data_IF_975856793100
#
_entry.id   IF_975856793100
#
_cell.length_a   1.000
_cell.length_b   1.000
_cell.length_c   1.000
_cell.angle_alpha   90.00
_cell.angle_beta   90.00
_cell.angle_gamma   90.00
#
_symmetry.space_group_name_H-M   'P 1'
#
loop_
_entity.id
_entity.type
_entity.pdbx_description
1 polymer ?
#
# COMPACT_ATOMS: atom_id res chain seq x y z
N UNK A 1 14.47 33.15 -32.50
CA UNK A 1 13.94 33.44 -31.11
C UNK A 1 14.82 34.01 -29.85
N UNK A 2 15.75 34.60 -29.46
CA UNK A 2 16.57 34.71 -28.45
C UNK A 2 15.83 34.57 -27.24
N UNK A 3 15.92 33.22 -26.62
CA UNK A 3 15.99 32.60 -25.19
C UNK A 3 16.46 33.75 -23.97
N UNK A 4 15.66 34.67 -23.45
CA UNK A 4 15.47 35.79 -22.69
C UNK A 4 16.76 34.71 -21.62
N UNK A 5 17.75 35.82 -21.01
CA UNK A 5 19.10 35.45 -20.11
C UNK A 5 17.92 35.21 -18.29
N UNK A 6 16.94 35.65 -18.46
CA UNK A 6 16.16 34.96 -17.51
C UNK A 6 15.60 33.42 -17.46
N UNK A 7 15.27 32.85 -18.83
CA UNK A 7 14.65 31.36 -19.17
C UNK A 7 16.21 30.58 -18.57
N UNK A 8 16.84 31.32 -18.90
CA UNK A 8 18.41 30.35 -18.54
C UNK A 8 18.50 29.78 -17.11
N UNK A 9 18.69 31.31 -16.44
CA UNK A 9 18.59 31.41 -15.06
C UNK A 9 17.69 30.54 -14.42
N UNK A 10 16.30 30.72 -14.93
CA UNK A 10 14.66 30.00 -14.03
C UNK A 10 15.32 28.47 -14.41
N UNK A 11 15.86 28.30 -15.72
CA UNK A 11 15.55 26.66 -15.77
C UNK A 11 17.59 26.01 -14.80
N UNK A 12 18.50 26.89 -14.64
CA UNK A 12 19.50 26.61 -13.62
C UNK A 12 19.05 26.26 -12.74
N UNK A 13 18.54 27.33 -11.92
CA UNK A 13 17.82 27.37 -10.61
C UNK A 13 16.40 25.97 -10.39
N UNK A 14 15.59 25.99 -11.24
CA UNK A 14 15.41 24.50 -11.34
C UNK A 14 15.45 23.38 -11.12
N UNK A 15 16.56 22.79 -12.25
CA UNK A 15 17.86 21.87 -11.85
C UNK A 15 18.65 21.93 -10.79
N UNK A 16 19.24 23.01 -10.33
CA UNK A 16 19.32 22.88 -8.82
C UNK A 16 18.87 22.45 -7.59
N UNK A 17 17.29 23.03 -8.00
CA UNK A 17 16.41 22.38 -6.79
C UNK A 17 15.87 20.97 -7.22
N UNK A 18 15.87 20.75 -8.19
CA UNK A 18 15.76 18.87 -8.15
C UNK A 18 16.89 18.43 -8.64
N UNK A 19 18.23 18.47 -8.39
CA UNK A 19 19.36 17.75 -8.06
C UNK A 19 19.23 17.88 -6.02
N UNK A 20 19.12 19.11 -5.93
CA UNK A 20 19.24 19.03 -3.92
C UNK A 20 18.34 18.51 -3.61
N UNK A 21 16.80 18.41 -4.02
CA UNK A 21 15.88 17.29 -3.97
C UNK A 21 16.28 15.70 -3.79
N UNK A 22 16.64 15.60 -4.86
CA UNK A 22 17.06 14.02 -5.42
C UNK A 22 18.07 13.71 -4.20
N UNK A 23 19.24 14.66 -4.12
CA UNK A 23 20.08 14.14 -2.76
C UNK A 23 19.27 13.97 -1.63
N UNK A 24 18.40 14.73 -1.45
CA UNK A 24 17.87 15.07 0.31
C UNK A 24 16.95 13.59 0.30
N UNK A 25 16.27 12.90 -0.39
CA UNK A 25 15.54 12.24 -0.65
C UNK A 25 16.14 10.43 -0.89
N UNK A 26 17.41 10.63 -1.78
CA UNK A 26 18.01 9.39 -1.88
C UNK A 26 18.92 9.12 -0.75
N UNK A 27 19.68 10.20 -0.12
CA UNK A 27 20.33 10.19 1.48
C UNK A 27 20.05 9.46 2.13
N UNK A 28 18.76 8.95 2.63
CA UNK A 28 18.03 8.18 3.61
C UNK A 28 18.26 6.52 3.08
N UNK A 29 17.89 6.20 1.94
CA UNK A 29 18.06 5.13 1.13
C UNK A 29 19.72 4.53 1.24
N UNK A 30 20.68 5.29 0.78
CA UNK A 30 22.22 5.44 0.86
C UNK A 30 22.59 4.69 2.30
N UNK A 31 22.17 5.50 3.47
CA UNK A 31 22.59 5.14 4.77
C UNK A 31 21.75 3.81 5.08
N UNK A 32 20.77 3.32 4.26
CA UNK A 32 20.30 2.68 5.24
C UNK A 32 21.20 0.65 3.94
N UNK A 33 21.40 1.18 2.87
CA UNK A 33 22.34 0.52 2.19
C UNK A 33 23.68 0.19 2.90
N UNK A 34 24.65 1.10 2.80
CA UNK A 34 25.69 0.88 3.94
C UNK A 34 25.75 0.43 5.13
N UNK A 35 24.79 0.75 5.93
CA UNK A 35 24.84 0.54 7.18
C UNK A 35 24.55 -0.96 7.20
N UNK A 36 23.46 -1.35 6.34
CA UNK A 36 23.10 -3.22 6.06
C UNK A 36 24.46 -3.95 5.72
N UNK A 37 25.57 -3.63 4.92
CA UNK A 37 26.40 -4.15 4.43
C UNK A 37 27.58 -3.95 5.27
N UNK A 38 27.45 -2.94 6.37
CA UNK A 38 28.39 -3.01 7.47
C UNK A 38 28.71 -4.36 8.67
N UNK A 39 29.75 -4.14 9.30
CA UNK A 39 29.36 -5.05 10.16
C UNK A 39 29.74 -3.85 11.27
N UNK A 40 28.81 -4.72 13.15
CA UNK A 40 28.21 -3.51 13.84
C UNK A 40 29.46 -3.16 14.15
N UNK A 41 30.83 -3.54 14.32
CA UNK A 41 31.75 -2.52 14.59
C UNK A 41 32.45 -1.40 13.99
N UNK A 42 32.12 -1.19 12.12
CA UNK A 42 32.59 -0.20 11.67
C UNK A 42 31.19 0.71 11.58
N UNK A 43 30.05 0.26 11.96
CA UNK A 43 29.12 1.15 12.28
C UNK A 43 29.06 2.03 13.48
N UNK A 44 29.90 1.62 14.65
CA UNK A 44 30.14 1.78 15.78
C UNK A 44 31.27 2.95 15.78
N UNK A 45 31.83 2.73 14.77
CA UNK A 45 33.10 4.06 14.37
C UNK A 45 32.91 5.22 13.62
N UNK A 46 31.76 4.58 12.80
CA UNK A 46 31.30 5.49 12.05
C UNK A 46 30.06 5.12 11.11
N UNK A 47 29.01 5.89 11.57
CA UNK A 47 27.74 5.18 10.64
C UNK A 47 27.43 5.78 9.31
N UNK A 48 27.91 6.99 8.87
CA UNK A 48 28.30 7.71 7.47
C UNK A 48 29.10 7.68 6.89
N UNK A 49 30.34 6.51 7.33
CA UNK A 49 31.46 6.21 6.34
C UNK A 49 30.76 5.16 4.96
N UNK A 50 31.78 4.93 4.10
CA UNK A 50 31.43 3.59 3.06
C UNK A 50 31.99 2.51 3.63
N UNK A 51 31.15 1.24 3.65
CA UNK A 51 31.71 0.10 4.28
C UNK A 51 32.82 -0.27 4.07
N UNK A 52 33.93 -1.04 4.61
CA UNK A 52 35.57 -1.13 4.25
C UNK A 52 35.24 -2.38 3.62
N UNK A 53 34.26 -3.40 4.26
CA UNK A 53 34.13 -4.75 3.20
C UNK A 53 32.64 -4.65 3.36
N UNK A 54 32.06 -5.22 2.18
CA UNK A 54 30.53 -5.71 2.24
C UNK A 54 30.40 -7.02 3.05
N UNK A 55 29.77 -6.69 4.13
CA UNK A 55 29.53 -7.82 5.45
C UNK A 55 28.12 -8.15 4.99
N UNK A 56 27.77 -9.16 4.51
CA UNK A 56 26.40 -10.04 4.09
C UNK A 56 25.30 -10.38 5.30
N UNK A 57 26.74 -10.81 6.35
CA UNK A 57 26.17 -11.66 7.55
C UNK A 57 24.74 -11.02 8.16
N UNK A 58 24.93 -9.80 7.94
CA UNK A 58 23.62 -9.53 8.80
C UNK A 58 22.33 -9.82 7.95
N UNK A 59 22.25 -9.79 6.94
CA UNK A 59 21.05 -10.62 6.21
C UNK A 59 20.65 -12.07 6.16
N UNK A 60 21.74 -12.72 6.15
CA UNK A 60 21.70 -14.09 6.51
C UNK A 60 21.35 -14.13 8.12
N UNK A 61 21.85 -13.59 9.01
CA UNK A 61 21.12 -13.35 10.01
C UNK A 61 19.74 -12.87 10.58
N UNK A 62 19.47 -12.05 9.36
CA UNK A 62 17.91 -11.90 9.66
C UNK A 62 16.99 -13.07 9.21
N UNK A 63 17.71 -13.82 8.30
CA UNK A 63 16.34 -15.05 7.52
C UNK A 63 16.73 -16.11 8.34
N UNK A 64 17.95 -16.25 9.24
CA UNK A 64 18.01 -17.58 10.34
C UNK A 64 17.40 -17.32 11.53
N UNK A 65 17.88 -16.35 12.22
CA UNK A 65 17.24 -16.03 13.46
C UNK A 65 15.29 -15.77 13.99
N UNK A 66 14.26 -14.92 13.07
CA UNK A 66 13.48 -14.42 13.05
C UNK A 66 12.35 -15.14 13.10
N UNK A 67 11.99 -16.77 12.08
CA UNK A 67 11.39 -17.33 11.29
C UNK A 67 10.58 -16.19 10.59
N UNK A 68 11.73 -15.26 9.69
CA UNK A 68 10.87 -13.94 8.51
C UNK A 68 10.24 -14.88 7.83
N UNK A 69 10.54 -16.16 7.09
CA UNK A 69 9.83 -16.43 6.01
C UNK A 69 8.31 -16.77 6.63
N UNK A 70 7.91 -16.93 7.93
CA UNK A 70 6.33 -16.81 8.95
C UNK A 70 5.73 -15.35 8.51
N UNK A 71 6.62 -14.52 8.79
CA UNK A 71 6.24 -12.81 8.62
C UNK A 71 6.13 -12.67 7.05
N UNK A 72 7.16 -13.20 6.27
CA UNK A 72 7.01 -12.97 4.58
C UNK A 72 5.56 -13.39 4.16
N UNK A 73 5.39 -14.68 4.57
CA UNK A 73 4.10 -15.22 3.85
C UNK A 73 2.97 -14.67 4.53
N UNK A 74 2.97 -13.97 5.96
CA UNK A 74 1.28 -13.69 6.56
C UNK A 74 1.47 -11.99 6.05
N UNK A 75 2.25 -11.55 5.54
CA UNK A 75 2.24 -10.08 4.65
C UNK A 75 2.08 -10.12 3.12
N UNK A 76 2.81 -11.24 2.66
CA UNK A 76 1.68 -11.71 1.31
C UNK A 76 0.48 -12.12 1.04
N UNK A 77 0.43 -13.25 2.12
CA UNK A 77 -1.24 -13.98 2.27
C UNK A 77 -2.35 -12.55 2.35
N UNK A 78 -1.88 -11.76 3.34
CA UNK A 78 -2.60 -10.53 3.63
C UNK A 78 -2.48 -9.42 2.56
N UNK A 79 -2.06 -8.81 1.41
CA UNK A 79 -1.74 -7.92 0.55
C UNK A 79 -2.05 -8.86 -0.49
N UNK A 80 -1.68 -9.60 -0.81
CA UNK A 80 -2.32 -10.54 -2.15
C UNK A 80 -4.01 -10.92 -1.94
N UNK A 81 -4.29 -11.25 -0.85
CA UNK A 81 -6.16 -11.87 -0.58
C UNK A 81 -6.34 -10.59 -0.78
N UNK A 82 -6.17 -9.21 0.55
CA UNK A 82 -6.93 -8.25 0.50
C UNK A 82 -7.02 -7.47 -0.89
N UNK A 83 -5.74 -7.23 -1.64
CA UNK A 83 -6.03 -6.68 -2.90
C UNK A 83 -6.40 -7.37 -4.28
N UNK A 84 -6.48 -8.56 -4.38
CA UNK A 84 -7.57 -9.66 -5.04
C UNK A 84 -9.53 -8.95 -4.68
N UNK A 85 -9.60 -8.94 -3.49
CA UNK A 85 -10.84 -8.75 -2.68
C UNK A 85 -11.16 -7.16 -3.10
N UNK A 86 -10.08 -6.43 -3.17
CA UNK A 86 -10.15 -5.09 -3.59
C UNK A 86 -10.54 -5.07 -5.04
N UNK A 87 -9.67 -5.73 -6.07
CA UNK A 87 -9.57 -5.71 -7.03
C UNK A 87 -11.36 -6.20 -7.75
N UNK A 88 -11.89 -7.16 -7.02
CA UNK A 88 -12.83 -7.94 -7.52
C UNK A 88 -14.45 -6.90 -6.80
N UNK A 89 -14.73 -6.27 -5.59
CA UNK A 89 -15.55 -6.29 -4.69
C UNK A 89 -15.87 -4.56 -5.39
N UNK A 90 -14.96 -3.57 -5.06
CA UNK A 90 -14.94 -2.52 -5.60
C UNK A 90 -15.44 -2.12 -6.49
N UNK A 91 -14.79 -2.52 -7.57
CA UNK A 91 -14.71 -2.38 -9.50
C UNK A 91 -16.93 -2.48 -9.01
N UNK A 92 -16.79 -3.70 -8.94
CA UNK A 92 -18.63 -4.43 -9.24
C UNK A 92 -19.19 -3.50 -8.71
N UNK A 93 -18.67 -2.94 -6.79
CA UNK A 93 -20.21 -2.03 -6.22
C UNK A 93 -19.80 -0.78 -6.99
N UNK A 94 -18.91 0.05 -7.84
CA UNK A 94 -18.70 1.61 -7.75
C UNK A 94 -19.47 0.69 -9.30
N UNK A 95 -19.48 -0.15 -10.39
CA UNK A 95 -20.35 -0.20 -11.19
C UNK A 95 -22.05 0.14 -11.01
N UNK A 96 -21.81 -0.83 -9.96
CA UNK A 96 -23.46 -0.82 -9.84
C UNK A 96 -24.07 0.23 -9.57
N UNK A 97 -23.50 1.41 -8.36
CA UNK A 97 -23.67 2.50 -7.84
C UNK A 97 -23.72 3.57 -8.92
N UNK A 98 -22.49 3.49 -10.02
CA UNK A 98 -22.18 4.53 -11.30
C UNK A 98 -23.38 4.91 -11.79
N UNK A 99 -23.83 3.24 -12.68
CA UNK A 99 -25.11 3.30 -13.45
C UNK A 99 -26.26 3.64 -12.85
N UNK A 100 -26.73 3.27 -11.74
CA UNK A 100 -27.76 3.72 -10.98
C UNK A 100 -27.72 4.95 -9.96
N UNK A 101 -27.40 5.58 -10.11
CA UNK A 101 -27.13 6.70 -9.54
C UNK A 101 -28.16 7.81 -9.33
N UNK A 102 -28.98 7.79 -10.08
CA UNK A 102 -30.01 8.49 -10.39
C UNK A 102 -31.57 8.00 -9.10
N UNK A 103 -31.19 6.98 -9.11
CA UNK A 103 -31.89 5.94 -7.85
C UNK A 103 -31.82 6.53 -6.43
N UNK A 104 -32.42 7.16 -5.60
CA UNK A 104 -32.00 7.55 -4.30
C UNK A 104 -31.31 6.59 -3.42
N UNK A 105 -31.55 5.21 -3.47
CA UNK A 105 -30.83 4.09 -2.93
C UNK A 105 -29.35 4.14 -3.31
N UNK A 106 -29.21 4.53 -4.41
CA UNK A 106 -27.52 3.66 -4.49
C UNK A 106 -26.63 5.76 -4.27
N UNK A 107 -27.69 6.77 -4.79
CA UNK A 107 -27.21 8.18 -4.12
C UNK A 107 -26.69 7.76 -2.91
N UNK A 108 -27.53 7.72 -2.01
CA UNK A 108 -27.54 7.54 -0.61
C UNK A 108 -26.20 6.37 -0.34
N UNK A 109 -26.08 5.80 -0.78
CA UNK A 109 -25.05 4.58 -0.29
C UNK A 109 -23.33 4.96 -0.98
N UNK A 110 -23.52 5.93 -2.27
CA UNK A 110 -22.45 6.47 -2.69
C UNK A 110 -21.81 7.38 -1.33
N UNK A 111 -22.70 8.71 -1.05
CA UNK A 111 -22.26 9.53 0.05
C UNK A 111 -22.07 9.10 1.53
N UNK A 112 -22.68 7.20 1.89
CA UNK A 112 -22.42 6.56 2.74
C UNK A 112 -20.97 6.33 2.87
N UNK A 113 -20.38 5.69 1.80
CA UNK A 113 -19.20 5.29 1.72
C UNK A 113 -18.43 6.67 1.45
N UNK A 114 -18.48 7.66 0.62
CA UNK A 114 -17.79 8.80 0.41
C UNK A 114 -17.64 9.40 1.73
N UNK A 115 -18.41 9.30 2.82
CA UNK A 115 -18.23 9.94 4.57
C UNK A 115 -17.22 9.12 4.92
N UNK A 116 -16.73 8.11 4.65
CA UNK A 116 -15.99 7.07 5.39
C UNK A 116 -14.52 7.83 5.17
N UNK A 117 -14.40 8.56 3.92
CA UNK A 117 -12.87 8.89 3.94
C UNK A 117 -12.37 10.33 4.75
N UNK A 118 -13.47 10.74 5.02
CA UNK A 118 -13.73 12.39 6.29
C UNK A 118 -12.98 11.35 7.46
N UNK A 119 -13.40 10.06 7.63
CA UNK A 119 -13.37 9.88 9.13
C UNK A 119 -11.64 9.19 9.54
N UNK A 120 -10.81 10.16 10.05
CA UNK A 120 -9.69 9.49 10.29
C UNK A 120 -9.49 8.32 10.99
N UNK A 121 -8.24 7.03 10.72
CA UNK A 121 -8.13 5.73 11.08
C UNK A 121 -8.04 6.23 12.68
N UNK A 122 -7.47 7.00 13.16
CA UNK A 122 -6.63 6.87 14.42
C UNK A 122 -8.20 7.37 15.33
N UNK A 123 -9.04 7.75 15.37
CA UNK A 123 -10.45 8.14 15.40
C UNK A 123 -11.16 6.49 16.01
N UNK A 124 -11.51 5.99 14.94
CA UNK A 124 -12.03 4.55 14.78
C UNK A 124 -11.09 3.84 15.31
N UNK A 125 -9.85 3.40 15.51
CA UNK A 125 -9.26 2.93 15.58
C UNK A 125 -9.68 1.69 17.26
N UNK A 126 -9.66 2.37 18.15
CA UNK A 126 -10.17 1.39 19.56
C UNK A 126 -11.51 1.12 19.47
N UNK A 127 -12.39 1.69 19.25
CA UNK A 127 -13.43 0.85 18.63
C UNK A 127 -13.63 -0.37 17.72
N UNK A 128 -13.13 -0.22 17.08
CA UNK A 128 -12.91 -0.93 15.44
C UNK A 128 -12.27 -2.23 16.29
N UNK A 129 -11.08 -1.96 17.31
CA UNK A 129 -10.44 -3.19 17.82
C UNK A 129 -11.24 -4.02 18.87
N UNK A 130 -12.31 -3.36 19.50
CA UNK A 130 -12.97 -3.71 20.39
C UNK A 130 -14.21 -4.49 19.43
N UNK A 131 -14.69 -3.99 18.67
CA UNK A 131 -15.54 -5.02 17.55
C UNK A 131 -15.02 -6.26 17.18
N UNK A 132 -13.52 -5.79 16.64
CA UNK A 132 -13.67 -7.22 16.15
C UNK A 132 -12.55 -8.10 17.24
N UNK A 133 -12.40 -8.06 18.46
CA UNK A 133 -12.50 -8.46 19.48
C UNK A 133 -13.48 -9.12 19.83
N UNK A 134 -15.10 -8.70 19.82
CA UNK A 134 -16.31 -8.96 20.13
C UNK A 134 -16.46 -10.29 19.19
N UNK A 135 -15.95 -10.45 17.88
CA UNK A 135 -16.70 -10.92 17.09
C UNK A 135 -15.50 -12.20 16.63
N UNK A 136 -14.27 -12.05 17.12
CA UNK A 136 -12.88 -13.24 17.33
C UNK A 136 -12.47 -13.06 15.95
N UNK A 137 -12.48 -11.57 15.48
CA UNK A 137 -11.53 -11.30 14.25
C UNK A 137 -10.30 -10.61 14.58
N UNK A 138 -9.59 -10.90 15.53
CA UNK A 138 -8.20 -10.52 16.20
C UNK A 138 -6.95 -11.17 15.39
N UNK A 139 -7.11 -11.69 14.22
CA UNK A 139 -6.26 -12.56 13.13
C UNK A 139 -6.24 -12.12 11.60
N UNK A 140 -5.49 -12.99 10.79
CA UNK A 140 -5.03 -12.51 9.78
C UNK A 140 -6.40 -12.24 8.76
N UNK A 141 -7.51 -13.37 8.94
CA UNK A 141 -8.76 -13.00 8.37
C UNK A 141 -9.71 -11.65 8.41
N UNK A 142 -9.85 -11.38 10.14
CA UNK A 142 -10.26 -9.99 10.66
C UNK A 142 -9.16 -8.71 9.67
N UNK A 143 -7.79 -9.12 9.68
CA UNK A 143 -6.63 -7.96 9.18
C UNK A 143 -7.13 -7.74 7.69
N UNK A 144 -7.63 -8.60 6.70
CA UNK A 144 -7.86 -8.65 5.32
C UNK A 144 -9.41 -7.94 5.05
N UNK A 145 -9.89 -8.78 5.78
CA UNK A 145 -11.39 -7.83 5.88
C UNK A 145 -11.42 -6.28 6.41
N UNK A 146 -10.63 -5.32 6.83
CA UNK A 146 -10.72 -4.55 7.82
C UNK A 146 -9.87 -3.90 6.66
N UNK A 147 -8.82 -4.13 5.78
CA UNK A 147 -7.95 -3.84 4.52
C UNK A 147 -9.09 -3.83 3.42
N UNK A 148 -10.15 -4.47 2.81
CA UNK A 148 -11.05 -4.18 2.12
C UNK A 148 -12.11 -3.16 2.47
N UNK A 149 -12.38 -3.28 3.79
CA UNK A 149 -13.19 -2.76 4.63
C UNK A 149 -12.49 -0.67 4.09
N UNK A 150 -11.93 -0.45 4.56
CA UNK A 150 -11.17 0.81 4.65
C UNK A 150 -11.01 1.64 3.46
N UNK A 151 -9.93 0.43 2.27
CA UNK A 151 -10.22 0.32 1.07
C UNK A 151 -11.21 1.27 0.03
N UNK A 152 -12.32 0.61 0.55
CA UNK A 152 -14.00 0.97 -0.22
C UNK A 152 -14.77 2.05 -0.60
N UNK A 153 -14.21 2.99 0.51
CA UNK A 153 -14.61 4.48 0.60
C UNK A 153 -13.98 5.23 -0.47
N UNK A 154 -12.29 5.18 -0.63
CA UNK A 154 -11.83 6.01 -1.37
C UNK A 154 -11.74 4.73 -3.00
N UNK A 155 -11.84 3.95 -2.70
CA UNK A 155 -12.23 3.25 -4.26
C UNK A 155 -13.16 3.22 -4.93
N UNK A 156 -14.13 3.27 -4.38
CA UNK A 156 -15.43 3.51 -4.50
C UNK A 156 -15.72 4.91 -4.84
N UNK A 157 -15.13 6.16 -4.28
CA UNK A 157 -14.63 7.09 -5.04
C UNK A 157 -14.58 7.64 -6.36
N UNK A 158 -12.97 6.81 -6.00
CA UNK A 158 -12.73 7.23 -7.24
C UNK A 158 -13.12 6.14 -9.21
N UNK A 159 -13.51 4.85 -8.75
CA UNK A 159 -14.04 4.18 -9.83
C UNK A 159 -15.84 5.40 -10.59
N UNK A 160 -16.49 5.19 -9.30
CA UNK A 160 -17.35 5.51 -9.57
C UNK A 160 -17.54 6.89 -10.35
N UNK A 161 -16.67 8.12 -10.39
CA UNK A 161 -16.61 9.01 -10.97
C UNK A 161 -15.62 8.90 -12.56
N UNK A 162 -15.08 7.49 -12.18
CA UNK A 162 -14.54 7.14 -13.90
C UNK A 162 -15.68 6.47 -14.32
N UNK A 163 -16.20 5.33 -13.88
CA UNK A 163 -17.35 4.63 -14.50
C UNK A 163 -18.33 5.43 -15.64
N UNK A 164 -18.46 6.87 -14.90
CA UNK A 164 -19.48 7.42 -15.13
C UNK A 164 -18.97 8.41 -16.25
N UNK A 165 -17.62 8.66 -16.69
CA UNK A 165 -17.23 9.38 -17.53
C UNK A 165 -17.49 8.44 -19.17
N UNK A 166 -17.55 6.86 -18.58
CA UNK A 166 -17.44 5.91 -19.64
C UNK A 166 -19.19 5.76 -20.48
N UNK A 167 -19.13 6.40 -21.38
CA UNK A 167 -20.12 6.57 -22.58
C UNK A 167 -21.55 5.15 -22.46
N UNK A 168 -22.85 5.42 -22.13
CA UNK A 168 -23.14 4.55 -21.76
C UNK A 168 -23.94 3.75 -23.04
N UNK A 169 -23.66 4.62 -23.90
CA UNK A 169 -24.02 3.54 -25.61
C UNK A 169 -23.23 2.65 -25.89
N UNK A 170 -22.64 2.22 -25.49
CA UNK A 170 -21.36 1.19 -25.43
C UNK A 170 -22.11 0.07 -24.66
N UNK A 171 -23.08 0.10 -23.75
CA UNK A 171 -23.77 -0.96 -22.64
C UNK A 171 -25.29 -0.42 -23.46
N UNK A 172 -24.85 -0.58 -23.89
CA UNK A 172 -26.62 -0.31 -24.79
C UNK A 172 -26.69 -0.83 -26.01
N UNK A 173 -25.84 -0.45 -26.68
CA UNK A 173 -25.12 -1.12 -27.83
C UNK A 173 -25.48 -3.17 -27.35
N UNK A 174 -24.69 -3.39 -26.28
CA UNK A 174 -24.01 -4.49 -25.89
C UNK A 174 -25.86 -4.99 -25.50
N UNK A 175 -26.29 -4.50 -25.22
CA UNK A 175 -27.48 -4.86 -24.62
C UNK A 175 -28.76 -5.05 -26.30
N UNK A 176 -28.19 -4.32 -27.09
CA UNK A 176 -29.76 -4.76 -28.17
C UNK A 176 -28.93 -6.08 -28.51
N UNK A 177 -27.58 -6.54 -28.56
CA UNK A 177 -26.33 -7.25 -28.99
C UNK A 177 -27.26 -8.80 -28.12
N UNK A 178 -27.90 -8.64 -27.32
CA UNK A 178 -28.34 -9.80 -26.24
C UNK A 178 -27.98 -9.84 -25.08
N UNK A 179 -26.40 -8.96 -24.85
CA UNK A 179 -25.63 -9.03 -23.48
C UNK A 179 -26.66 -8.69 -22.42
N UNK A 180 -26.14 -9.69 -21.40
CA UNK A 180 -26.57 -8.86 -19.93
C UNK A 180 -26.07 -8.36 -19.15
N UNK A 181 -26.35 -7.58 -18.29
CA UNK A 181 -25.96 -6.75 -17.32
C UNK A 181 -23.92 -6.99 -16.90
N UNK A 182 -24.08 -7.87 -16.22
CA UNK A 182 -22.67 -8.91 -15.90
C UNK A 182 -21.97 -8.88 -17.19
N UNK A 183 -22.37 -9.46 -18.92
CA UNK A 183 -21.77 -9.36 -19.80
C UNK A 183 -21.04 -8.21 -19.83
N UNK A 184 -21.87 -6.95 -20.11
CA UNK A 184 -21.61 -5.89 -20.54
C UNK A 184 -20.74 -5.26 -19.66
N UNK A 185 -20.52 -5.47 -18.14
CA UNK A 185 -19.37 -5.19 -17.57
C UNK A 185 -18.67 -5.76 -17.50
N UNK A 186 -18.27 -7.06 -17.73
CA UNK A 186 -17.03 -7.81 -17.64
C UNK A 186 -15.92 -7.35 -19.16
N UNK A 187 -16.91 -7.35 -20.36
CA UNK A 187 -16.65 -7.27 -21.07
C UNK A 187 -16.32 -6.09 -22.01
N UNK A 188 -17.25 -5.25 -21.95
CA UNK A 188 -16.82 -3.63 -22.00
C UNK A 188 -16.31 -2.43 -20.76
N UNK A 189 -17.39 -2.46 -19.88
CA UNK A 189 -16.73 -1.67 -19.15
C UNK A 189 -15.62 -1.89 -18.04
N UNK A 190 -15.25 -2.87 -17.46
CA UNK A 190 -14.13 -3.46 -16.94
C UNK A 190 -12.46 -3.16 -17.58
N UNK A 191 -12.81 -3.43 -19.34
CA UNK A 191 -11.54 -3.44 -20.28
C UNK A 191 -11.30 -1.61 -20.31
N UNK A 192 -12.33 -1.11 -20.23
CA UNK A 192 -12.53 0.40 -20.09
C UNK A 192 -11.83 1.21 -18.95
N UNK A 193 -12.15 0.41 -17.94
CA UNK A 193 -11.53 1.00 -16.48
C UNK A 193 -10.23 0.62 -16.22
N UNK A 194 -9.48 -0.29 -17.22
CA UNK A 194 -8.14 -1.04 -16.81
C UNK A 194 -7.21 0.44 -16.09
N UNK A 195 -7.18 1.47 -16.69
CA UNK A 195 -6.35 2.17 -16.09
C UNK A 195 -6.13 2.65 -14.80
N UNK A 196 -7.83 2.82 -14.34
CA UNK A 196 -7.51 3.65 -13.23
C UNK A 196 -7.24 2.27 -11.69
N UNK A 197 -7.94 1.01 -12.78
CA UNK A 197 -8.01 -0.59 -11.81
C UNK A 197 -6.50 -0.77 -11.59
N UNK A 198 -5.33 -0.17 -12.33
CA UNK A 198 -3.71 -0.46 -12.42
C UNK A 198 -3.70 0.30 -11.35
N UNK A 199 -4.25 2.10 -11.38
CA UNK A 199 -3.81 3.18 -10.42
C UNK A 199 -4.20 2.57 -8.91
N UNK A 200 -5.37 1.95 -8.58
CA UNK A 200 -5.85 1.39 -7.16
C UNK A 200 -5.19 0.08 -6.58
N UNK A 201 -5.02 -0.78 -7.98
CA UNK A 201 -3.66 -1.91 -7.42
C UNK A 201 -2.71 -1.50 -7.06
N UNK A 202 -1.79 -0.63 -7.48
CA UNK A 202 -0.67 0.02 -6.96
C UNK A 202 -1.11 0.50 -5.39
N UNK A 203 -2.05 1.31 -5.74
CA UNK A 203 -1.48 2.12 -4.26
C UNK A 203 -2.09 1.59 -3.11
N UNK A 204 -3.21 0.07 -3.42
CA UNK A 204 -3.74 -0.56 -2.36
C UNK A 204 -2.58 -1.92 -2.03
N UNK A 205 -1.88 -1.91 -3.11
CA UNK A 205 -1.04 -3.17 -3.04
C UNK A 205 0.14 -2.37 -1.94
N UNK A 206 0.58 -1.54 -2.24
CA UNK A 206 2.17 -0.16 -1.26
C UNK A 206 1.32 -0.83 -0.03
N UNK A 207 -0.19 0.23 0.12
CA UNK A 207 -0.76 0.38 1.38
C UNK A 207 -0.47 -0.88 2.39
N UNK A 208 -1.42 -1.21 1.71
CA UNK A 208 -1.22 -2.41 2.79
C UNK A 208 0.27 -3.59 2.86
N UNK A 209 0.80 -3.88 1.96
CA UNK A 209 2.19 -4.36 2.52
C UNK A 209 2.64 -3.44 3.10
N UNK A 210 3.16 -2.47 3.32
CA UNK A 210 3.61 -1.45 4.86
C UNK A 210 2.90 -1.17 5.78
N UNK A 211 1.27 -1.41 6.01
CA UNK A 211 0.48 -1.00 6.45
C UNK A 211 1.19 -1.73 7.68
N UNK A 212 1.59 -1.08 9.30
CA UNK A 212 2.20 -1.73 10.10
C UNK A 212 0.89 -1.21 11.39
N UNK A 213 -0.06 -0.27 11.24
CA UNK A 213 -0.67 0.58 12.54
C UNK A 213 -1.91 -0.65 12.90
N UNK A 214 -2.85 -1.30 11.53
CA UNK A 214 -3.20 -2.39 12.31
C UNK A 214 -2.87 -3.23 12.14
N UNK A 215 -1.94 -4.39 11.68
CA UNK A 215 -1.56 -5.30 12.27
C UNK A 215 -0.59 -4.89 13.97
N UNK A 216 -0.31 -4.53 14.19
CA UNK A 216 0.16 -3.78 15.62
C UNK A 216 -1.47 -4.22 16.61
N UNK A 217 -2.58 -3.27 15.91
CA UNK A 217 -3.51 -3.35 16.78
C UNK A 217 -4.09 -4.60 17.16
N UNK A 218 -4.48 -5.47 16.08
CA UNK A 218 -5.32 -6.93 15.79
C UNK A 218 -4.15 -8.07 16.16
N UNK A 219 -2.84 -8.08 15.56
CA UNK A 219 -2.30 -9.33 15.88
C UNK A 219 -1.04 -9.26 16.66
N UNK A 220 -1.20 -8.26 16.95
CA UNK A 220 0.33 -7.89 18.21
C UNK A 220 0.59 -8.97 19.24
N UNK A 221 -0.47 -9.87 20.06
CA UNK A 221 -0.89 -10.45 21.06
C UNK A 221 0.05 -12.09 20.46
N UNK A 222 -0.18 -12.62 18.98
CA UNK A 222 0.23 -13.23 18.51
C UNK A 222 1.36 -13.32 17.53
N UNK A 223 2.51 -13.76 17.73
CA UNK A 223 3.90 -13.59 16.92
C UNK A 223 3.86 -14.40 15.81
N UNK A 224 3.46 -15.51 15.67
CA UNK A 224 2.86 -16.23 14.67
C UNK A 224 2.13 -15.66 13.10
N UNK A 225 1.40 -14.81 13.90
CA UNK A 225 0.43 -14.12 13.28
C UNK A 225 1.32 -12.94 12.63
N UNK A 226 2.26 -11.95 12.82
CA UNK A 226 3.05 -10.55 12.58
C UNK A 226 3.26 -10.78 11.41
N UNK A 227 2.82 -9.45 10.42
CA UNK A 227 3.56 -9.13 9.68
C UNK A 227 4.81 -8.72 9.47
N UNK A 228 5.19 -8.53 8.10
CA UNK A 228 6.91 -8.07 8.12
C UNK A 228 6.85 -6.75 9.00
N UNK A 229 6.25 -5.84 8.60
CA UNK A 229 6.22 -4.24 9.20
C UNK A 229 6.18 -4.84 10.89
N UNK A 230 4.98 -5.15 11.16
CA UNK A 230 5.44 -5.35 12.47
C UNK A 230 5.90 -6.35 12.90
N UNK A 231 6.78 -7.20 12.59
CA UNK A 231 7.92 -7.71 12.51
C UNK A 231 9.23 -6.64 13.18
N UNK A 232 9.31 -5.86 12.47
CA UNK A 232 10.07 -4.86 12.13
C UNK A 232 10.11 -4.09 13.42
N UNK A 233 9.24 -3.44 13.61
CA UNK A 233 8.67 -2.77 14.83
C UNK A 233 9.43 -3.58 16.36
N UNK A 234 8.41 -4.43 16.31
CA UNK A 234 8.83 -5.25 17.43
C UNK A 234 10.71 -5.90 17.75
N UNK A 235 11.04 -5.83 16.39
CA UNK A 235 12.58 -5.92 16.30
C UNK A 235 13.61 -5.06 16.50
N UNK A 236 13.17 -3.98 16.94
CA UNK A 236 13.79 -2.91 17.05
C UNK A 236 13.48 -3.15 18.20
N UNK A 237 12.82 -3.34 19.49
CA UNK A 237 12.37 -3.39 20.71
C UNK A 237 13.21 -4.58 21.55
N UNK A 238 13.42 -5.53 20.70
CA UNK A 238 13.94 -7.08 21.38
C UNK A 238 15.25 -7.10 21.10
N UNK A 239 15.38 -6.70 20.13
CA UNK A 239 17.10 -6.99 19.87
C UNK A 239 17.90 -5.37 20.25
N UNK A 240 17.33 -4.16 20.50
CA UNK A 240 17.75 -2.67 20.97
C UNK A 240 19.57 -2.98 20.34
N UNK A 241 19.00 -1.64 19.26
CA UNK A 241 20.55 -1.12 18.64
C UNK A 241 21.32 -1.93 18.05
N UNK A 242 20.84 -2.43 17.01
CA UNK A 242 21.75 -3.37 16.27
C UNK A 242 21.40 -3.09 14.38
N UNK A 243 21.45 -1.47 14.51
CA UNK A 243 20.84 -1.00 13.65
C UNK A 243 21.19 -1.42 12.48
N UNK A 244 22.45 -2.81 11.94
CA UNK A 244 22.90 -3.40 10.77
C UNK A 244 21.99 -4.36 10.52
N UNK A 245 21.84 -4.97 11.41
CA UNK A 245 20.26 -6.17 11.32
C UNK A 245 19.26 -5.69 10.69
N UNK A 246 18.78 -4.24 11.70
CA UNK A 246 17.25 -3.51 11.85
C UNK A 246 17.31 -3.00 9.56
N UNK A 247 18.60 -2.20 9.07
CA UNK A 247 18.68 -1.71 7.89
C UNK A 247 18.66 -2.92 7.10
N UNK A 248 19.16 -4.17 7.52
CA UNK A 248 19.39 -5.22 6.52
C UNK A 248 17.77 -5.72 6.28
N UNK A 249 16.95 -6.20 7.60
CA UNK A 249 15.46 -6.64 7.60
C UNK A 249 14.53 -5.64 6.74
N UNK A 250 14.95 -4.41 6.64
CA UNK A 250 14.26 -3.41 5.59
C UNK A 250 14.31 -3.26 4.28
N UNK A 251 15.39 -3.81 3.84
CA UNK A 251 16.06 -3.73 2.44
C UNK A 251 15.52 -4.88 2.20
N UNK A 252 15.04 -6.23 2.83
CA UNK A 252 14.73 -7.60 2.65
C UNK A 252 13.19 -7.23 2.33
N UNK A 253 12.43 -6.26 3.45
CA UNK A 253 10.87 -6.30 3.35
C UNK A 253 10.68 -5.25 2.18
N UNK A 254 11.57 -3.96 1.73
CA UNK A 254 11.38 -3.44 0.81
C UNK A 254 11.67 -4.20 -0.67
N UNK A 255 12.19 -5.49 -0.52
CA UNK A 255 12.32 -6.01 -2.25
C UNK A 255 11.21 -6.33 -2.75
N UNK A 256 9.99 -6.56 -2.19
CA UNK A 256 9.01 -7.13 -3.48
C UNK A 256 8.31 -5.90 -4.04
N UNK A 257 7.80 -4.78 -2.98
CA UNK A 257 8.24 -3.48 -3.70
C UNK A 257 9.15 -3.03 -4.95
N UNK A 258 10.08 -3.07 -4.94
CA UNK A 258 11.11 -2.15 -6.22
C UNK A 258 10.90 -3.49 -7.25
N UNK A 259 10.44 -4.29 -7.01
CA UNK A 259 10.36 -5.37 -8.04
C UNK A 259 9.09 -5.44 -8.97
#
# INVERSE_FOLDING_TARGET
MKRSKSSRILKILSYVLLITGMIVILYPFYLTIITALKTPQESSQSFFSFPQSFYLGNFVNVLQKANYFVFFRNSAVVTLVSVFLIMVLIPMCSYAIARNMEKRYYKTMYFYLLAGIFVPFQVIMVPLVKYLAKLKLCNIPGLIIMCVTLASSQGVFLLVNYIRSVPRDLEEAAYIDGCGTVKAYVKIVLPMIKPILATIFVLNALWVWNDFQMPLLILNQSQDMWTLPLFQYNFKSQYSFDYNLAFASYLIAMSPVLI
#
